data_IF_021624362836
#
_entry.id   IF_021624362836
#
_cell.length_a   1.000
_cell.length_b   1.000
_cell.length_c   1.000
_cell.angle_alpha   90.00
_cell.angle_beta   90.00
_cell.angle_gamma   90.00
#
_symmetry.space_group_name_H-M   'P 1'
#
loop_
_entity.id
_entity.type
_entity.pdbx_description
1 polymer ?
#
# COMPACT_ATOMS: atom_id res chain seq x y z
N UNK A 1 -8.24 6.13 7.98
CA UNK A 1 -7.18 5.60 8.54
C UNK A 1 -6.99 5.61 10.23
N UNK A 2 -6.92 4.80 11.48
CA UNK A 2 -6.94 5.32 12.79
C UNK A 2 -5.39 4.43 13.21
N UNK A 3 -4.53 5.30 13.20
CA UNK A 3 -3.35 5.20 14.32
C UNK A 3 -3.10 5.02 16.02
N UNK A 4 -2.93 4.27 17.33
CA UNK A 4 -2.83 4.14 18.43
C UNK A 4 -1.37 3.95 18.57
N UNK A 5 -0.64 4.47 19.89
CA UNK A 5 0.58 4.56 20.21
C UNK A 5 1.55 3.89 18.87
N UNK A 6 1.55 4.72 17.85
CA UNK A 6 2.44 4.50 16.56
C UNK A 6 1.78 3.54 15.50
N UNK A 7 0.77 2.58 15.87
CA UNK A 7 0.61 1.07 15.46
C UNK A 7 -0.66 1.48 14.24
N UNK A 8 -0.63 1.14 13.14
CA UNK A 8 -2.05 0.94 12.70
C UNK A 8 -2.94 0.09 13.13
N UNK A 9 -4.19 0.81 13.87
CA UNK A 9 -4.85 -0.29 13.84
C UNK A 9 -6.54 -0.02 13.21
N UNK A 10 -6.55 0.85 12.47
CA UNK A 10 -7.94 0.41 11.28
C UNK A 10 -7.57 1.00 10.11
N UNK A 11 -7.72 0.11 8.85
CA UNK A 11 -7.77 0.89 7.34
C UNK A 11 -8.84 0.77 6.40
N UNK A 12 -9.16 2.23 6.23
CA UNK A 12 -10.51 1.93 5.32
C UNK A 12 -10.50 2.11 3.86
N UNK A 13 -10.22 1.50 2.60
CA UNK A 13 -9.87 1.57 1.32
C UNK A 13 -11.23 1.87 0.71
N UNK A 14 -10.62 3.93 0.42
CA UNK A 14 -11.86 4.61 -0.05
C UNK A 14 -11.59 4.31 -1.89
N UNK A 15 -10.74 3.89 -2.42
CA UNK A 15 -10.58 3.63 -3.78
C UNK A 15 -9.80 2.58 -3.68
N UNK A 16 -10.12 1.64 -4.14
CA UNK A 16 -9.08 0.32 -4.51
C UNK A 16 -9.02 -0.30 -6.37
N UNK A 17 -7.64 -1.20 -6.27
CA UNK A 17 -7.34 -1.56 -7.20
C UNK A 17 -8.52 -2.76 -7.82
N UNK A 18 -9.18 -2.79 -9.12
CA UNK A 18 -10.19 -3.99 -9.81
C UNK A 18 -9.86 -5.02 -9.23
N UNK A 19 -8.74 -5.70 -9.13
CA UNK A 19 -8.13 -7.47 -8.89
C UNK A 19 -8.10 -7.46 -7.01
N UNK A 20 -8.84 -6.64 -6.54
CA UNK A 20 -9.15 -6.73 -5.05
C UNK A 20 -7.55 -6.40 -3.97
N UNK A 21 -6.36 -6.40 -5.06
CA UNK A 21 -4.93 -6.28 -4.42
C UNK A 21 -5.01 -5.53 -3.38
N UNK A 22 -5.90 -3.95 -3.51
CA UNK A 22 -5.85 -2.84 -1.90
C UNK A 22 -6.44 -3.60 -0.77
N UNK A 23 -7.84 -4.55 -0.70
CA UNK A 23 -8.36 -4.59 0.52
C UNK A 23 -7.63 -5.83 0.67
N UNK A 24 -6.98 -6.80 0.32
CA UNK A 24 -6.26 -7.25 0.83
C UNK A 24 -5.03 -6.99 1.43
N UNK A 25 -4.02 -6.36 1.21
CA UNK A 25 -2.84 -5.56 1.27
C UNK A 25 -3.44 -4.61 2.86
N UNK A 26 -4.48 -4.04 2.78
CA UNK A 26 -5.06 -3.03 4.12
C UNK A 26 -5.28 -4.06 5.09
N UNK A 27 -6.01 -5.20 4.84
CA UNK A 27 -5.62 -6.41 6.11
C UNK A 27 -4.80 -6.52 6.72
N UNK A 28 -3.80 -6.68 5.67
CA UNK A 28 -2.43 -7.07 6.36
C UNK A 28 -1.38 -6.24 6.98
N UNK A 29 -1.45 -4.84 6.65
CA UNK A 29 -0.66 -3.88 7.44
C UNK A 29 -1.05 -3.33 8.43
N UNK A 30 -2.75 -3.68 9.41
CA UNK A 30 -2.67 -3.40 10.97
C UNK A 30 -1.93 -4.34 11.67
N UNK A 31 -1.52 -3.83 12.50
CA UNK A 31 -1.05 -3.88 13.70
C UNK A 31 0.82 -3.92 13.08
N UNK A 32 0.98 -2.78 12.42
CA UNK A 32 2.22 -2.70 11.72
C UNK A 32 2.75 -1.17 12.28
N UNK A 33 3.86 -0.81 12.81
CA UNK A 33 4.38 0.12 13.01
C UNK A 33 4.11 1.27 11.62
N UNK A 34 3.78 2.76 11.97
CA UNK A 34 3.56 3.35 11.14
C UNK A 34 4.61 3.66 9.57
N UNK A 35 6.38 3.47 10.88
CA UNK A 35 7.38 3.99 10.04
C UNK A 35 8.12 2.50 8.86
N UNK A 36 7.25 1.45 8.92
CA UNK A 36 6.78 0.08 8.10
C UNK A 36 6.30 -0.20 7.07
N UNK A 37 5.00 0.84 7.56
CA UNK A 37 3.57 0.34 6.80
C UNK A 37 3.49 0.52 5.01
N UNK A 38 4.54 1.73 5.04
CA UNK A 38 4.46 2.19 3.34
C UNK A 38 5.08 0.96 2.30
N UNK A 39 6.47 0.56 3.09
CA UNK A 39 6.82 -0.85 2.74
C UNK A 39 6.62 -1.68 2.66
N UNK A 40 5.34 -2.43 4.00
CA UNK A 40 4.78 -3.55 3.89
C UNK A 40 3.52 -3.15 2.98
N UNK A 41 3.09 -2.24 2.93
CA UNK A 41 1.51 -2.15 2.08
C UNK A 41 2.15 -2.15 0.72
N UNK A 42 3.75 -2.01 0.16
CA UNK A 42 4.16 -1.77 -1.31
C UNK A 42 4.37 -3.85 -1.77
N UNK A 43 4.80 -4.29 -0.58
CA UNK A 43 4.90 -5.69 -0.75
C UNK A 43 3.68 -6.14 -1.01
N UNK A 44 3.03 -6.03 0.36
CA UNK A 44 1.55 -6.94 0.43
C UNK A 44 0.71 -6.68 -1.00
N UNK A 45 0.09 -5.35 -1.67
CA UNK A 45 -0.21 -5.30 -2.77
C UNK A 45 0.58 -5.96 -4.10
N UNK A 46 1.59 -5.84 -3.94
CA UNK A 46 2.31 -6.86 -4.90
C UNK A 46 2.02 -8.27 -4.86
N UNK A 47 1.70 -8.98 -3.48
CA UNK A 47 1.67 -10.37 -3.22
C UNK A 47 -0.03 -10.96 -4.22
N UNK A 48 -0.73 -9.90 -3.82
CA UNK A 48 -1.96 -9.88 -4.15
C UNK A 48 -2.40 -9.21 -5.82
N UNK A 49 -1.45 -8.70 -6.50
CA UNK A 49 -1.67 -8.08 -7.74
C UNK A 49 -2.19 -9.57 -8.33
N UNK A 50 -3.12 -9.04 -9.57
CA UNK A 50 -3.24 -10.19 -11.05
C UNK A 50 -2.51 -9.68 -11.96
N UNK A 51 -1.57 -8.53 -11.55
CA UNK A 51 -0.95 -8.23 -12.61
C UNK A 51 0.05 -9.20 -13.53
N UNK A 52 0.31 -9.41 -13.96
CA UNK A 52 1.88 -10.48 -14.92
C UNK A 52 3.27 -9.59 -14.21
N UNK A 53 3.35 -10.29 -13.42
CA UNK A 53 5.16 -10.22 -12.36
C UNK A 53 6.08 -10.45 -13.11
N UNK A 54 5.97 -11.42 -14.28
CA UNK A 54 7.41 -11.20 -15.26
C UNK A 54 7.03 -9.89 -16.70
N UNK A 55 6.00 -9.56 -16.35
CA UNK A 55 5.42 -8.66 -17.48
C UNK A 55 6.96 -7.06 -17.72
N UNK A 56 7.75 -7.51 -18.52
CA UNK A 56 9.14 -6.43 -18.08
C UNK A 56 8.53 -5.15 -18.43
N UNK A 57 8.20 -3.93 -17.87
CA UNK A 57 7.97 -2.95 -18.86
C UNK A 57 8.92 -2.07 -19.40
N UNK A 58 9.77 -1.83 -20.39
CA UNK A 58 10.80 -1.09 -21.18
C UNK A 58 10.99 0.21 -20.71
N UNK A 59 9.56 0.83 -19.88
CA UNK A 59 9.62 2.54 -19.65
C UNK A 59 9.75 2.51 -18.78
N UNK A 60 9.89 1.54 -16.97
CA UNK A 60 9.67 1.81 -15.92
C UNK A 60 10.89 0.95 -15.35
N UNK A 61 11.24 -0.41 -16.17
CA UNK A 61 12.47 -1.12 -15.61
C UNK A 61 12.13 -1.59 -14.81
N UNK A 62 10.97 -2.06 -14.28
CA UNK A 62 10.48 -3.31 -13.46
C UNK A 62 8.79 -3.35 -14.14
N UNK A 63 8.34 -4.27 -13.18
CA UNK A 63 6.86 -5.17 -13.72
C UNK A 63 6.04 -4.23 -13.26
N UNK A 64 5.04 -4.67 -13.63
CA UNK A 64 3.59 -3.88 -13.57
C UNK A 64 3.05 -4.06 -12.05
N UNK A 65 3.52 -5.50 -11.14
CA UNK A 65 3.49 -5.73 -9.92
C UNK A 65 3.91 -4.52 -8.84
N UNK A 66 5.22 -4.18 -9.18
CA UNK A 66 6.14 -3.19 -8.94
C UNK A 66 5.70 -1.65 -8.99
N UNK A 67 4.90 -1.72 -9.97
CA UNK A 67 4.52 -0.33 -9.92
C UNK A 67 3.12 -0.30 -9.06
N UNK A 68 2.48 -1.28 -9.22
CA UNK A 68 0.98 -1.38 -8.09
C UNK A 68 1.57 -0.85 -7.10
N UNK A 69 3.15 -1.94 -6.10
CA UNK A 69 3.56 -1.54 -5.28
C UNK A 69 3.55 -0.15 -4.96
N UNK A 70 4.12 0.67 -5.94
CA UNK A 70 4.65 2.22 -5.40
C UNK A 70 3.38 2.74 -5.13
N UNK A 71 2.32 2.65 -5.97
CA UNK A 71 1.01 3.08 -5.81
C UNK A 71 0.77 3.46 -4.72
N UNK A 72 0.19 2.03 -4.04
CA UNK A 72 -0.03 1.60 -2.36
C UNK A 72 0.53 2.09 -1.83
N UNK A 73 2.11 1.89 -1.37
CA UNK A 73 3.26 2.82 -0.57
C UNK A 73 2.88 3.87 -0.56
N UNK A 74 3.07 5.05 -1.65
CA UNK A 74 2.41 5.72 -1.35
C UNK A 74 1.40 6.46 -0.73
N UNK A 75 -0.05 5.60 -1.25
CA UNK A 75 -1.26 5.94 -0.81
C UNK A 75 -1.24 5.74 0.61
N UNK A 76 -0.64 4.46 1.25
CA UNK A 76 -0.19 4.54 2.27
C UNK A 76 0.08 5.54 3.66
N UNK A 77 1.38 6.02 2.90
CA UNK A 77 2.45 7.00 3.44
C UNK A 77 1.42 8.53 3.55
N UNK A 78 1.19 9.02 2.60
CA UNK A 78 0.51 9.75 2.70
C UNK A 78 -0.66 9.70 3.35
N UNK A 79 -1.60 8.67 3.60
CA UNK A 79 -2.58 8.78 4.58
C UNK A 79 -2.12 8.68 6.08
N UNK A 80 -1.08 7.91 6.35
CA UNK A 80 -0.26 8.57 7.66
C UNK A 80 -0.43 10.13 8.00
N UNK A 81 0.44 10.84 7.48
CA UNK A 81 0.44 11.82 7.25
C UNK A 81 -0.55 12.56 7.47
N UNK A 82 -1.50 12.36 6.93
CA UNK A 82 -3.00 12.99 7.01
C UNK A 82 -3.58 12.53 8.41
N UNK A 83 -3.40 11.59 8.96
CA UNK A 83 -3.83 10.45 10.30
C UNK A 83 -3.30 11.47 11.05
N UNK A 84 -1.95 11.73 11.07
CA UNK A 84 -1.04 12.23 12.44
C UNK A 84 -1.49 13.86 12.02
N UNK A 85 -2.30 14.58 10.70
CA UNK A 85 -2.38 16.19 11.42
C UNK A 85 -1.37 16.52 10.03
N UNK A 86 -0.74 15.74 9.51
CA UNK A 86 0.10 17.18 8.20
C UNK A 86 -1.05 16.93 7.22
N UNK A 87 -0.08 18.05 6.48
CA UNK A 87 -0.84 18.07 4.57
C UNK A 87 -0.42 17.66 3.89
N UNK A 88 -0.91 16.80 2.46
CA UNK A 88 0.05 15.96 2.06
C UNK A 88 0.02 16.85 0.10
#
# INVERSE_FOLDING_TARGET
MKIENGMIVDVQVVRGASCAASWEAAKRIIGTPVDDAARKMGIESQFFCSANPAGWDPIYGKSPVHFAGKVHAKAIADAIIEAMGGER
#
